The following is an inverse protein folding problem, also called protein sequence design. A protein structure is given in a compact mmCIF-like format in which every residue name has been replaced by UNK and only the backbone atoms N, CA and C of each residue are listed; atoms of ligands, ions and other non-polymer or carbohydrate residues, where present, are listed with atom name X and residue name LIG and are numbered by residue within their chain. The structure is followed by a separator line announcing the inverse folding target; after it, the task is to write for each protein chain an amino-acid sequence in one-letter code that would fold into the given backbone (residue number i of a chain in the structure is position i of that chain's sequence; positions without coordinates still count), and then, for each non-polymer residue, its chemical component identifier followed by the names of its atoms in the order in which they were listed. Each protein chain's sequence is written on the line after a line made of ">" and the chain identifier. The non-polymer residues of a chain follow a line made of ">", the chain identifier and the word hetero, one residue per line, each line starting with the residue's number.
data_IF_816828129169
#
_entry.id   IF_816828129169
#
_cell.length_a   1.000
_cell.length_b   1.000
_cell.length_c   1.000
_cell.angle_alpha   90.00
_cell.angle_beta   90.00
_cell.angle_gamma   90.00
#
_symmetry.space_group_name_H-M   'P 1'
#
loop_
_entity.id
_entity.type
_entity.pdbx_description
1 polymer ?
#
# COMPACT_ATOMS: atom_id res chain seq x y z
N UNK A 1 -52.47 42.84 -44.76
CA UNK A 1 -52.00 41.70 -44.89
C UNK A 1 -51.20 41.84 -43.64
N UNK A 2 -51.13 40.40 -42.78
CA UNK A 2 -50.67 40.68 -41.56
C UNK A 2 -49.02 40.11 -41.20
N UNK A 3 -48.33 40.80 -40.91
CA UNK A 3 -46.76 40.56 -40.53
C UNK A 3 -46.84 39.83 -39.35
N UNK A 4 -46.15 38.41 -39.56
CA UNK A 4 -46.25 37.03 -38.50
C UNK A 4 -44.88 37.86 -38.12
N UNK A 5 -44.38 37.89 -36.93
CA UNK A 5 -42.97 38.15 -36.28
C UNK A 5 -42.33 36.91 -35.29
N UNK A 6 -41.75 35.93 -36.12
CA UNK A 6 -41.38 34.40 -35.57
C UNK A 6 -40.19 35.10 -34.37
N UNK A 7 -40.75 34.98 -33.06
CA UNK A 7 -39.37 34.58 -32.11
C UNK A 7 -38.45 33.65 -32.37
N UNK A 8 -37.44 33.41 -32.38
CA UNK A 8 -36.73 32.11 -32.18
C UNK A 8 -36.20 32.22 -30.82
N UNK A 9 -36.98 31.51 -30.01
CA UNK A 9 -36.72 31.02 -28.53
C UNK A 9 -35.45 30.01 -28.70
N UNK A 10 -34.19 30.56 -28.31
CA UNK A 10 -33.19 29.35 -28.19
C UNK A 10 -32.91 28.75 -27.02
N UNK A 11 -33.36 27.14 -26.91
CA UNK A 11 -33.14 26.44 -25.90
C UNK A 11 -31.85 26.09 -25.89
N UNK A 12 -31.33 26.98 -24.52
CA UNK A 12 -29.85 26.68 -24.34
C UNK A 12 -29.43 25.03 -23.41
N UNK A 13 -29.43 24.15 -24.10
CA UNK A 13 -29.32 22.44 -23.44
C UNK A 13 -28.07 22.93 -22.42
N UNK A 14 -28.21 22.95 -21.33
CA UNK A 14 -26.96 22.93 -20.70
C UNK A 14 -26.81 21.36 -19.95
N UNK A 15 -25.87 20.57 -20.98
CA UNK A 15 -25.11 19.80 -20.62
C UNK A 15 -24.63 19.85 -19.06
N UNK A 16 -25.14 18.62 -18.76
CA UNK A 16 -24.83 18.10 -16.96
C UNK A 16 -22.96 17.84 -17.07
N UNK A 17 -22.66 18.64 -16.50
CA UNK A 17 -20.71 19.00 -15.81
C UNK A 17 -21.22 17.61 -15.59
N UNK A 18 -20.23 16.36 -15.72
CA UNK A 18 -20.34 15.23 -15.33
C UNK A 18 -19.21 15.83 -13.54
N UNK A 19 -19.95 15.66 -12.57
CA UNK A 19 -19.57 16.36 -11.08
C UNK A 19 -18.58 15.08 -10.74
N UNK A 20 -17.74 14.29 -11.01
CA UNK A 20 -16.73 13.32 -10.05
C UNK A 20 -17.37 13.51 -8.61
N UNK A 21 -18.37 12.91 -8.35
CA UNK A 21 -18.36 12.36 -6.74
C UNK A 21 -16.70 13.02 -5.88
N UNK A 22 -16.81 13.53 -5.14
CA UNK A 22 -15.57 13.53 -4.13
C UNK A 22 -15.66 12.53 -3.04
N UNK A 23 -15.67 11.18 -3.62
CA UNK A 23 -15.82 10.02 -2.68
C UNK A 23 -14.32 9.71 -2.64
N UNK A 24 -14.42 8.54 -1.67
CA UNK A 24 -13.33 7.88 -1.48
C UNK A 24 -13.74 6.48 -2.42
N UNK A 25 -12.13 5.92 -3.72
CA UNK A 25 -12.56 4.87 -4.79
C UNK A 25 -11.62 3.78 -3.91
N UNK A 26 -12.19 2.72 -3.82
CA UNK A 26 -11.66 1.70 -3.71
C UNK A 26 -10.64 1.03 -4.94
N UNK A 27 -9.78 1.40 -4.85
CA UNK A 27 -8.08 0.65 -5.77
C UNK A 27 -8.26 -0.91 -5.84
N UNK A 28 -7.77 -1.69 -6.81
CA UNK A 28 -6.86 -3.00 -6.58
C UNK A 28 -6.65 -2.99 -7.23
N UNK A 29 -5.62 -3.85 -7.36
CA UNK A 29 -4.59 -4.42 -7.83
C UNK A 29 -4.57 -5.94 -7.61
N UNK A 30 -5.00 -6.66 -9.32
CA UNK A 30 -4.80 -7.99 -8.62
C UNK A 30 -3.36 -8.40 -9.19
N UNK A 31 -2.85 -7.98 -9.80
CA UNK A 31 -1.29 -8.61 -9.81
C UNK A 31 -0.35 -8.13 -8.61
N UNK A 32 -0.44 -7.39 -7.84
CA UNK A 32 -0.41 -6.72 -6.51
C UNK A 32 -0.74 -7.38 -5.31
N UNK A 33 -2.09 -7.95 -5.81
CA UNK A 33 -2.83 -8.97 -4.76
C UNK A 33 -3.23 -7.92 -3.35
N UNK A 34 -3.90 -6.50 -4.25
CA UNK A 34 -4.23 -5.56 -2.67
C UNK A 34 -5.53 -4.98 -3.03
N UNK A 35 -6.55 -4.79 -2.12
CA UNK A 35 -6.88 -3.47 -2.28
C UNK A 35 -7.21 -2.22 -1.08
N UNK A 36 -7.18 -1.20 -1.18
CA UNK A 36 -7.12 0.20 -0.72
C UNK A 36 -8.34 1.28 -0.80
N UNK A 37 -7.79 1.70 -0.33
CA UNK A 37 -8.78 3.18 -0.67
C UNK A 37 -7.87 4.49 -0.65
N UNK A 38 -8.49 5.52 -1.98
CA UNK A 38 -7.81 6.40 -2.09
C UNK A 38 -8.95 7.54 -2.25
N UNK A 39 -8.31 8.87 -1.91
CA UNK A 39 -9.82 9.93 -2.44
C UNK A 39 -9.32 10.19 -3.58
N UNK A 40 -8.82 9.72 -4.49
CA UNK A 40 -8.68 9.88 -6.54
C UNK A 40 -8.15 8.74 -6.66
N UNK A 41 -8.07 8.65 -8.01
CA UNK A 41 -7.26 7.75 -8.72
C UNK A 41 -5.38 8.36 -8.49
N UNK A 42 -4.54 6.40 -7.71
CA UNK A 42 -3.47 7.28 -7.58
C UNK A 42 -2.33 7.67 -8.21
N UNK A 43 -1.79 8.42 -8.40
CA UNK A 43 -0.22 8.06 -9.03
C UNK A 43 0.35 6.84 -9.25
N UNK A 44 0.66 6.44 -10.08
CA UNK A 44 1.52 5.22 -9.69
C UNK A 44 3.09 5.09 -10.63
N UNK A 45 3.45 4.77 -10.16
CA UNK A 45 5.47 4.67 -10.20
C UNK A 45 6.03 3.51 -10.53
N UNK A 46 7.28 3.09 -11.71
CA UNK A 46 7.92 1.76 -11.03
C UNK A 46 9.14 1.95 -10.55
N UNK A 47 9.49 1.42 -9.86
CA UNK A 47 11.08 1.64 -9.85
C UNK A 47 11.93 0.13 -9.31
N UNK A 48 13.23 0.38 -9.80
CA UNK A 48 14.05 -0.36 -8.91
C UNK A 48 14.13 -0.45 -7.58
N UNK A 49 14.09 -1.41 -6.77
CA UNK A 49 14.40 -1.63 -5.47
C UNK A 49 15.33 -2.07 -4.92
N UNK A 50 16.48 -1.55 -4.20
CA UNK A 50 17.41 -2.57 -3.75
C UNK A 50 17.62 -3.11 -1.92
N UNK A 51 17.13 -3.89 -2.15
CA UNK A 51 17.30 -5.01 -0.83
C UNK A 51 18.52 -4.72 -0.03
N UNK A 52 18.09 -4.92 1.38
CA UNK A 52 19.25 -5.10 2.76
C UNK A 52 20.41 -5.50 2.25
N UNK A 53 20.11 -7.02 1.35
CA UNK A 53 21.57 -8.06 0.72
C UNK A 53 21.74 -7.35 -0.63
N UNK A 54 21.38 -6.04 -1.41
CA UNK A 54 21.94 -6.14 -2.64
C UNK A 54 21.12 -6.30 -3.50
N UNK A 55 20.28 -7.16 -3.97
CA UNK A 55 19.59 -7.93 -4.76
C UNK A 55 18.67 -6.72 -4.98
N UNK A 56 18.64 -6.90 -6.37
CA UNK A 56 17.62 -5.70 -7.20
C UNK A 56 16.07 -6.18 -7.41
N UNK A 57 14.78 -5.84 -7.01
CA UNK A 57 13.44 -6.15 -7.39
C UNK A 57 12.50 -4.76 -8.00
N UNK A 58 11.63 -5.61 -8.87
CA UNK A 58 10.43 -4.70 -8.82
C UNK A 58 9.68 -3.63 -7.51
N UNK A 59 9.85 -2.56 -7.96
CA UNK A 59 9.26 -1.78 -6.84
C UNK A 59 7.82 -0.90 -7.22
N UNK A 60 7.25 -1.02 -7.12
CA UNK A 60 5.86 -0.12 -7.55
C UNK A 60 5.13 0.82 -6.23
N UNK A 61 4.86 2.07 -6.43
CA UNK A 61 4.57 3.07 -5.69
C UNK A 61 3.11 3.22 -6.25
N UNK A 62 1.82 3.92 -5.47
CA UNK A 62 0.37 4.38 -5.69
C UNK A 62 0.46 5.01 -4.52
N UNK A 63 0.22 6.53 -5.49
CA UNK A 63 0.47 8.06 -4.26
C UNK A 63 -0.89 8.67 -4.80
N UNK A 64 -1.31 9.48 -3.27
CA UNK A 64 -2.09 10.23 -3.95
C UNK A 64 -1.70 11.63 -2.70
N UNK A 65 -1.21 13.14 -3.71
CA UNK A 65 -1.16 14.01 -2.73
C UNK A 65 -2.33 15.14 -2.73
N UNK A 66 -2.97 15.09 -1.60
CA UNK A 66 -4.09 16.38 -1.49
C UNK A 66 -4.14 16.99 -0.68
N UNK A 67 -4.72 18.10 -0.26
CA UNK A 67 -4.86 19.11 1.06
C UNK A 67 -3.41 19.12 1.34
N UNK A 68 -2.20 19.22 1.30
CA UNK A 68 -0.30 18.57 1.56
C UNK A 68 -0.46 17.73 2.44
N UNK A 69 -1.08 16.30 2.50
CA UNK A 69 -1.04 15.34 2.61
C UNK A 69 -0.16 14.69 1.57
N UNK A 70 0.25 13.24 2.28
CA UNK A 70 0.71 12.20 1.22
C UNK A 70 -0.12 10.97 1.54
N UNK A 71 -0.29 10.46 0.86
CA UNK A 71 -1.42 8.93 1.05
C UNK A 71 -0.63 8.30 0.06
N UNK A 72 0.40 7.47 0.56
CA UNK A 72 0.86 6.45 -0.51
C UNK A 72 0.69 4.56 0.27
N UNK A 73 1.16 4.13 -0.79
CA UNK A 73 1.04 2.39 -1.15
C UNK A 73 2.38 2.06 -1.76
N UNK A 74 3.80 1.52 -1.20
CA UNK A 74 4.57 1.08 -1.84
C UNK A 74 4.60 -0.75 -1.99
N UNK A 75 4.62 -0.74 -2.87
CA UNK A 75 4.94 -2.22 -3.03
C UNK A 75 6.61 -2.94 -3.42
N UNK A 76 7.07 -3.69 -2.89
CA UNK A 76 8.23 -4.38 -3.51
C UNK A 76 7.53 -6.15 -3.65
N UNK A 77 8.33 -6.76 -4.97
CA UNK A 77 7.83 -8.17 -5.12
C UNK A 77 8.81 -8.68 -5.50
N UNK A 78 9.04 -9.53 -4.16
CA UNK A 78 10.21 -10.50 -4.09
C UNK A 78 9.75 -12.22 -4.59
N UNK A 79 9.06 -12.25 -5.44
CA UNK A 79 8.53 -13.85 -6.05
C UNK A 79 9.06 -14.35 -6.58
N UNK A 80 10.48 -13.39 -7.62
CA UNK A 80 11.36 -14.05 -8.30
C UNK A 80 12.74 -14.04 -7.42
N UNK A 81 12.55 -13.88 -6.40
CA UNK A 81 14.00 -13.97 -5.28
C UNK A 81 15.25 -15.08 -6.12
N UNK A 82 14.82 -16.22 -6.09
CA UNK A 82 15.99 -17.18 -6.42
C UNK A 82 16.38 -16.87 -6.93
N UNK A 83 16.12 -16.25 -8.44
CA UNK A 83 16.83 -16.17 -9.37
C UNK A 83 17.74 -14.84 -9.59
N UNK A 84 17.10 -14.03 -8.16
CA UNK A 84 18.17 -12.86 -8.21
C UNK A 84 19.49 -13.12 -7.74
N UNK A 85 19.61 -14.32 -6.67
CA UNK A 85 20.97 -14.31 -6.03
C UNK A 85 21.57 -15.94 -7.14
N UNK A 86 21.15 -16.20 -8.26
CA UNK A 86 21.59 -17.02 -8.94
C UNK A 86 22.73 -16.72 -9.47
N UNK A 87 22.97 -15.32 -10.03
CA UNK A 87 24.14 -14.75 -10.39
C UNK A 87 25.06 -14.01 -9.66
N UNK A 88 24.63 -13.99 -8.46
CA UNK A 88 25.61 -13.49 -7.59
C UNK A 88 26.74 -13.99 -6.49
N UNK A 89 27.44 -15.28 -7.69
CA UNK A 89 27.92 -15.29 -7.14
C UNK A 89 29.55 -14.90 -6.86
N UNK A 90 29.54 -13.78 -6.06
CA UNK A 90 31.05 -13.12 -5.01
C UNK A 90 30.64 -14.36 -3.67
N UNK A 91 31.95 -15.41 -3.30
CA UNK A 91 32.33 -16.12 -1.76
C UNK A 91 32.91 -15.77 -1.35
N UNK A 92 32.18 -14.76 -0.01
CA UNK A 92 32.39 -14.65 0.95
C UNK A 92 31.66 -15.58 2.36
N UNK A 93 32.47 -16.97 3.02
CA UNK A 93 31.95 -17.78 3.87
C UNK A 93 31.09 -16.95 4.75
N UNK A 94 30.02 -17.97 4.96
CA UNK A 94 29.24 -18.29 6.35
C UNK A 94 27.63 -18.44 5.84
N UNK A 95 27.08 -18.52 4.49
CA UNK A 95 25.57 -18.13 4.56
C UNK A 95 25.58 -18.99 2.84
N UNK A 96 24.55 -20.08 2.45
CA UNK A 96 24.73 -20.25 1.21
C UNK A 96 23.98 -18.84 0.16
N UNK A 97 24.89 -18.15 -0.25
CA UNK A 97 24.21 -17.32 -0.92
C UNK A 97 23.04 -17.16 -1.53
N UNK A 98 23.14 -18.47 -2.58
CA UNK A 98 21.60 -18.84 -2.89
C UNK A 98 20.48 -18.76 -1.82
N UNK A 99 20.47 -18.57 -0.62
CA UNK A 99 19.46 -17.93 0.13
C UNK A 99 19.38 -17.28 0.71
N UNK A 100 19.94 -15.89 -0.02
CA UNK A 100 20.38 -14.52 0.65
C UNK A 100 18.57 -13.58 0.27
N UNK A 101 17.80 -14.53 -0.83
CA UNK A 101 16.80 -13.79 -1.05
C UNK A 101 15.77 -14.00 0.06
N UNK A 102 16.24 -15.09 0.51
CA UNK A 102 15.32 -15.41 1.86
C UNK A 102 15.22 -14.55 2.82
N UNK A 103 16.05 -13.84 3.10
CA UNK A 103 16.88 -12.80 4.21
C UNK A 103 16.69 -11.70 4.01
N UNK A 104 16.44 -11.19 2.67
CA UNK A 104 16.20 -9.77 2.37
C UNK A 104 14.11 -10.21 2.25
N UNK A 105 13.60 -10.95 1.66
CA UNK A 105 12.45 -11.15 2.19
C UNK A 105 12.23 -11.24 3.61
N UNK A 106 12.52 -11.82 4.33
CA UNK A 106 12.25 -11.74 5.94
C UNK A 106 12.53 -11.16 6.49
N UNK A 107 13.17 -10.03 6.03
CA UNK A 107 14.17 -8.56 6.80
C UNK A 107 13.71 -7.04 6.48
N UNK A 108 12.63 -7.47 5.27
CA UNK A 108 12.29 -6.41 4.63
C UNK A 108 11.65 -5.48 5.68
N UNK A 109 10.36 -5.80 6.12
CA UNK A 109 9.94 -5.31 7.02
C UNK A 109 10.63 -4.33 8.17
N UNK A 110 11.87 -5.34 8.84
CA UNK A 110 12.24 -4.26 9.76
C UNK A 110 13.44 -3.36 9.19
N UNK A 111 13.69 -3.84 7.87
CA UNK A 111 14.28 -3.13 7.32
C UNK A 111 14.11 -1.80 6.66
N UNK A 112 12.68 -1.69 6.02
CA UNK A 112 12.36 -0.60 5.59
C UNK A 112 11.56 0.22 7.03
N UNK A 113 11.49 -0.55 7.93
CA UNK A 113 10.89 0.23 9.15
C UNK A 113 12.01 0.79 9.96
N UNK A 114 13.64 0.63 9.63
CA UNK A 114 14.44 1.20 10.17
C UNK A 114 14.78 2.49 9.21
N UNK A 115 14.95 2.63 7.87
CA UNK A 115 15.00 3.94 7.10
C UNK A 115 13.60 4.93 7.80
N UNK A 116 12.31 4.30 8.00
CA UNK A 116 11.47 5.19 8.39
C UNK A 116 12.21 6.12 9.71
N UNK A 117 12.95 5.15 10.78
CA UNK A 117 13.30 5.76 12.00
C UNK A 117 14.42 6.76 11.78
N UNK A 118 15.15 6.34 10.67
CA UNK A 118 16.50 7.27 10.60
C UNK A 118 15.71 8.93 9.83
N UNK A 119 14.76 8.96 9.27
CA UNK A 119 14.25 9.82 8.94
C UNK A 119 14.12 11.18 10.12
N UNK A 120 14.13 10.98 11.16
CA UNK A 120 14.15 11.26 12.45
C UNK A 120 12.72 11.88 12.98
N UNK A 121 12.68 12.81 13.68
CA UNK A 121 11.25 13.47 14.62
C UNK A 121 11.22 12.29 15.57
N UNK A 122 9.77 12.71 16.53
CA UNK A 122 9.87 11.63 17.65
C UNK A 122 8.74 10.61 17.48
N UNK A 123 9.08 9.41 17.51
CA UNK A 123 8.45 8.45 17.06
C UNK A 123 7.66 7.92 18.53
N UNK A 124 6.13 7.86 17.84
CA UNK A 124 4.84 7.87 19.23
C UNK A 124 4.34 6.75 18.78
N UNK A 125 5.08 5.64 18.18
CA UNK A 125 4.21 4.38 18.14
C UNK A 125 5.18 3.60 17.14
N UNK A 126 5.68 2.54 17.60
CA UNK A 126 6.53 1.54 16.85
C UNK A 126 6.32 0.11 17.72
N UNK A 127 5.49 -0.76 16.94
CA UNK A 127 5.09 -2.08 17.64
C UNK A 127 4.46 -2.74 16.28
N UNK A 128 4.23 -4.20 16.78
CA UNK A 128 3.76 -5.18 16.02
C UNK A 128 2.15 -4.86 15.79
N UNK A 129 1.61 -5.07 14.80
CA UNK A 129 -0.01 -4.88 14.63
C UNK A 129 -0.42 -5.72 13.30
N UNK A 130 -1.42 -5.79 12.93
CA UNK A 130 -1.73 -6.64 11.78
C UNK A 130 -2.60 -5.73 10.97
N UNK A 131 -3.50 -6.37 9.68
CA UNK A 131 -4.30 -6.12 8.92
C UNK A 131 -4.78 -7.54 8.59
N UNK A 132 -6.27 -7.41 8.34
CA UNK A 132 -6.78 -9.19 7.85
C UNK A 132 -5.92 -9.94 8.53
N UNK A 133 -5.35 -9.90 9.83
CA UNK A 133 -4.60 -10.75 10.80
C UNK A 133 -3.18 -11.61 9.66
N UNK A 134 -2.80 -10.37 8.40
CA UNK A 134 -1.68 -10.30 8.08
C UNK A 134 -0.47 -9.38 9.27
N UNK A 135 0.10 -10.05 9.85
CA UNK A 135 1.43 -9.66 10.90
C UNK A 135 2.04 -8.76 10.09
N UNK A 136 2.56 -7.65 10.89
CA UNK A 136 3.32 -6.33 10.44
C UNK A 136 3.90 -5.79 11.22
N UNK A 137 4.03 -4.63 11.42
CA UNK A 137 4.19 -3.43 11.90
C UNK A 137 3.60 -1.83 11.76
N UNK A 138 3.78 -1.04 12.68
CA UNK A 138 2.90 -0.22 12.51
C UNK A 138 3.67 1.01 13.41
N UNK A 139 4.52 2.03 12.78
CA UNK A 139 5.20 2.96 13.21
C UNK A 139 4.37 4.48 13.16
N UNK A 140 4.00 5.74 14.23
CA UNK A 140 3.10 6.91 14.08
C UNK A 140 4.76 7.39 14.48
N UNK A 141 5.33 8.76 13.78
CA UNK A 141 6.26 9.73 13.32
C UNK A 141 5.37 10.75 13.90
N UNK A 142 5.93 11.90 14.80
CA UNK A 142 5.46 12.82 14.85
C UNK A 142 6.98 13.75 14.19
N UNK A 143 7.08 14.06 12.99
CA UNK A 143 7.83 14.49 12.16
C UNK A 143 8.21 16.01 12.71
N UNK A 144 9.59 16.32 12.18
CA UNK A 144 10.36 17.64 12.35
C UNK A 144 9.83 19.06 12.08
N UNK A 145 8.98 18.94 10.54
CA UNK A 145 8.31 19.85 10.49
C UNK A 145 6.95 20.47 10.95
N UNK A 146 6.64 19.13 12.10
CA UNK A 146 4.81 19.47 12.80
C UNK A 146 4.25 18.44 12.26
N UNK A 147 4.23 17.56 10.79
CA UNK A 147 3.47 16.86 10.23
C UNK A 147 3.71 15.71 10.96
N UNK A 148 2.98 14.43 10.71
CA UNK A 148 2.35 13.50 11.41
C UNK A 148 2.74 12.49 10.29
N UNK A 149 3.59 11.40 10.60
CA UNK A 149 3.01 10.03 9.36
C UNK A 149 2.73 8.90 10.21
N UNK A 150 1.76 8.29 9.63
CA UNK A 150 1.40 6.75 9.81
C UNK A 150 1.48 5.69 9.03
N UNK A 151 2.54 4.72 9.39
CA UNK A 151 3.11 3.63 8.94
C UNK A 151 2.61 2.51 8.92
N UNK A 152 2.07 1.74 7.89
CA UNK A 152 1.87 0.21 8.11
C UNK A 152 2.67 -0.26 7.23
N UNK A 153 3.58 -1.44 7.86
CA UNK A 153 4.22 -2.57 7.26
C UNK A 153 3.65 -4.04 7.01
N UNK A 154 3.70 -4.45 6.28
CA UNK A 154 3.19 -5.92 5.88
C UNK A 154 4.23 -6.80 5.25
N UNK A 155 4.46 -8.16 5.19
CA UNK A 155 4.98 -8.79 4.12
C UNK A 155 3.91 -10.40 4.12
N UNK A 156 3.28 -10.26 2.83
CA UNK A 156 2.31 -11.15 2.48
C UNK A 156 3.04 -11.95 1.07
N UNK A 157 2.53 -13.13 1.00
CA UNK A 157 2.78 -13.90 -0.33
C UNK A 157 4.04 -13.05 -1.45
N UNK A 158 4.94 -12.94 -0.74
CA UNK A 158 6.40 -12.78 -1.31
C UNK A 158 6.52 -11.11 -1.29
N UNK A 159 5.39 -10.48 -0.78
CA UNK A 159 5.29 -8.76 -1.57
C UNK A 159 5.75 -8.45 0.10
N UNK A 160 6.20 -7.33 0.39
CA UNK A 160 6.07 -5.92 0.96
C UNK A 160 5.31 -5.23 0.88
N UNK A 161 4.40 -5.01 1.36
CA UNK A 161 3.65 -3.76 1.54
C UNK A 161 3.71 -2.88 2.39
N UNK A 162 4.13 -1.64 2.08
CA UNK A 162 4.10 -0.50 3.01
C UNK A 162 3.84 0.88 2.49
N UNK A 163 2.79 0.91 3.23
CA UNK A 163 1.27 2.01 3.08
C UNK A 163 1.98 3.12 4.06
N UNK A 164 2.19 4.30 3.69
CA UNK A 164 2.33 6.00 4.36
C UNK A 164 1.06 6.56 4.32
N UNK A 165 0.37 7.46 5.12
CA UNK A 165 0.32 8.56 5.32
C UNK A 165 0.59 9.80 6.58
N UNK A 166 1.31 10.48 5.48
CA UNK A 166 2.25 11.68 6.23
C UNK A 166 0.82 12.73 6.35
N UNK A 167 0.20 13.71 7.15
CA UNK A 167 -0.83 14.48 7.56
C UNK A 167 -0.27 16.18 7.83
N UNK A 168 -0.46 16.63 7.22
CA UNK A 168 0.26 18.30 8.30
C UNK A 168 -0.05 18.65 9.25
N UNK A 169 0.43 19.39 10.45
CA UNK A 169 0.41 19.70 11.02
C UNK A 169 -0.90 20.13 11.86
N UNK A 170 -1.81 20.14 12.71
CA UNK A 170 -3.07 20.25 13.05
C UNK A 170 -4.13 19.64 11.95
N UNK A 171 -3.82 18.64 11.37
CA UNK A 171 -4.86 17.66 10.62
C UNK A 171 -4.84 16.63 11.75
N UNK A 172 -6.20 15.80 11.21
CA UNK A 172 -6.85 14.49 11.87
C UNK A 172 -5.84 13.19 11.49
N UNK A 173 -5.83 12.80 11.88
CA UNK A 173 -5.03 11.15 11.52
C UNK A 173 -5.99 10.51 10.19
N UNK A 174 -5.69 10.06 9.01
CA UNK A 174 -6.25 9.85 7.83
C UNK A 174 -6.54 8.02 8.13
N UNK A 175 -7.08 7.67 9.23
CA UNK A 175 -7.62 6.41 9.74
C UNK A 175 -8.08 5.87 8.63
N UNK A 176 -9.17 6.46 7.96
CA UNK A 176 -9.99 5.64 6.18
C UNK A 176 -8.66 5.26 5.49
N UNK A 177 -7.65 5.92 5.46
CA UNK A 177 -6.92 5.24 4.62
C UNK A 177 -5.93 3.94 4.90
N UNK A 178 -5.50 4.59 6.48
CA UNK A 178 -4.50 3.51 7.90
C UNK A 178 -5.40 1.70 7.30
N UNK A 179 -6.69 1.91 7.53
CA UNK A 179 -7.47 0.60 7.96
C UNK A 179 -8.08 -0.07 6.39
N UNK A 180 -7.93 0.70 5.59
CA UNK A 180 -8.57 -0.20 4.26
C UNK A 180 -7.58 -0.62 3.49
N UNK A 181 -6.27 -0.75 3.83
CA UNK A 181 -5.40 -1.80 3.02
C UNK A 181 -6.31 -3.70 3.61
N UNK A 182 -6.07 -3.84 2.30
CA UNK A 182 -6.92 -5.55 2.18
C UNK A 182 -6.03 -6.42 1.24
N UNK A 183 -5.45 -7.57 1.23
CA UNK A 183 -4.81 -8.40 1.11
C UNK A 183 -5.58 -9.28 0.11
N UNK A 184 -5.19 -9.81 -1.19
CA UNK A 184 -6.14 -10.52 -2.52
C UNK A 184 -4.91 -11.89 -2.19
N UNK A 185 -6.32 -13.21 -2.65
CA UNK A 185 -5.16 -14.56 -3.22
C UNK A 185 -5.05 -14.32 -4.59
N UNK A 186 -4.49 -15.44 -4.86
CA UNK A 186 -4.31 -15.51 -6.87
C UNK A 186 -5.73 -15.44 -7.35
N UNK A 187 -6.65 -15.68 -6.74
CA UNK A 187 -8.23 -15.53 -7.43
C UNK A 187 -9.05 -14.04 -7.26
N UNK A 188 -7.75 -13.13 -6.74
CA UNK A 188 -8.49 -11.62 -6.49
C UNK A 188 -9.54 -11.74 -4.94
N UNK A 189 -9.77 -12.77 -4.53
CA UNK A 189 -10.48 -12.72 -3.50
C UNK A 189 -10.31 -11.80 -2.25
N UNK A 190 -10.61 -11.53 -1.61
CA UNK A 190 -9.80 -10.72 0.07
C UNK A 190 -9.97 -11.92 0.73
N UNK A 191 -8.49 -11.58 1.32
CA UNK A 191 -8.44 -12.84 2.24
C UNK A 191 -8.23 -12.19 4.11
N UNK A 192 -8.58 -13.14 5.14
CA UNK A 192 -8.76 -12.68 6.25
C UNK A 192 -8.25 -13.90 7.08
N UNK A 193 -7.41 -13.79 7.93
CA UNK A 193 -7.23 -14.55 9.07
C UNK A 193 -8.02 -14.40 10.60
N UNK A 194 -7.99 -15.89 11.16
CA UNK A 194 -8.06 -15.98 12.31
C UNK A 194 -6.87 -16.39 12.83
N UNK A 195 -6.64 -16.22 14.45
CA UNK A 195 -6.14 -16.57 15.41
C UNK A 195 -6.41 -17.83 15.77
N UNK A 196 -6.24 -19.15 15.93
CA UNK A 196 -6.92 -20.10 16.66
C UNK A 196 -6.02 -20.27 18.25
N UNK A 197 -7.01 -21.19 19.61
CA UNK A 197 -6.41 -21.09 20.56
C UNK A 197 -4.67 -21.32 20.76
N UNK A 198 -4.26 -22.34 19.66
CA UNK A 198 -2.88 -22.92 19.59
C UNK A 198 -2.11 -22.11 18.87
N UNK A 199 -2.78 -20.95 18.47
CA UNK A 199 -1.44 -19.77 17.90
C UNK A 199 -1.57 -20.13 16.32
N UNK A 200 -1.80 -20.80 15.92
CA UNK A 200 -1.80 -21.19 14.62
C UNK A 200 -3.04 -20.00 13.45
N UNK A 201 -2.67 -19.84 12.36
CA UNK A 201 -3.22 -18.51 11.71
C UNK A 201 -4.14 -19.72 10.62
N UNK A 202 -5.49 -19.24 10.33
CA UNK A 202 -6.35 -20.05 9.63
C UNK A 202 -7.17 -19.20 8.66
N UNK A 203 -7.11 -19.60 7.39
CA UNK A 203 -7.88 -18.48 6.24
C UNK A 203 -9.42 -18.52 6.50
N UNK A 204 -10.15 -17.24 6.99
CA UNK A 204 -11.50 -17.19 7.41
C UNK A 204 -11.91 -16.99 5.38
N UNK A 205 -12.60 -18.19 5.45
CA UNK A 205 -14.03 -18.52 4.26
C UNK A 205 -15.00 -17.40 4.38
N UNK A 206 -15.44 -16.51 3.68
CA UNK A 206 -17.04 -16.68 3.72
C UNK A 206 -17.94 -17.23 3.11
N UNK A 207 -18.55 -17.92 4.07
CA UNK A 207 -19.57 -18.77 3.50
C UNK A 207 -19.07 -20.25 3.90
N UNK A 208 -20.15 -21.35 3.88
CA UNK A 208 -20.21 -22.78 4.76
C UNK A 208 -19.24 -23.85 3.91
N UNK A 209 -18.61 -23.18 3.22
CA UNK A 209 -17.46 -24.05 2.44
C UNK A 209 -16.00 -24.18 2.75
N UNK A 210 -15.28 -25.13 2.83
CA UNK A 210 -13.64 -25.38 3.09
C UNK A 210 -12.73 -24.53 1.94
N UNK A 211 -12.31 -23.78 2.74
CA UNK A 211 -11.06 -23.42 1.93
C UNK A 211 -10.06 -24.45 1.69
#
# INVERSE_FOLDING_TARGET
>A
MRNLKIILITLIVAMPAISFSQGWILYTDQEHRFIINFPREPDIQNFDYISEYGATFPGRTYSVQENGGLLSLMIIDFRDGEGKYTELIDKTDDAPVSSLWLYDQRGSVPYEASKLRERGGKILYDNWHHIDLVEGLNIVISNVDGSSTYAGLYLHANRLYMMEATVPAGFPPQSLFQQSLGFLDDEGRRIRYQLTPDGERTRLCSGQWVC
#
